data_IF_845897769701
#
_entry.id   IF_845897769701
#
_cell.length_a   1.000
_cell.length_b   1.000
_cell.length_c   1.000
_cell.angle_alpha   90.00
_cell.angle_beta   90.00
_cell.angle_gamma   90.00
#
_symmetry.space_group_name_H-M   'P 1'
#
loop_
_entity.id
_entity.type
_entity.pdbx_description
1 polymer ?
#
# COMPACT_ATOMS: atom_id res chain seq x y z
N UNK A 1 -10.15 9.18 -5.62
CA UNK A 1 -10.46 9.95 -4.03
C UNK A 1 -11.72 10.13 -3.52
N UNK A 2 -11.80 10.42 -2.36
CA UNK A 2 -13.13 10.76 -2.11
C UNK A 2 -12.76 12.37 -1.93
N UNK A 3 -13.91 12.58 -2.26
CA UNK A 3 -13.89 14.09 -1.96
C UNK A 3 -14.84 15.07 -0.49
N UNK A 4 -14.53 15.52 0.11
CA UNK A 4 -14.97 16.15 1.73
C UNK A 4 -15.38 17.68 1.47
N UNK A 5 -16.55 18.18 1.87
CA UNK A 5 -16.23 19.41 2.37
C UNK A 5 -16.62 19.82 3.35
N UNK A 6 -16.82 20.55 3.83
CA UNK A 6 -17.14 21.35 5.04
C UNK A 6 -18.38 21.50 5.42
N UNK A 7 -19.06 21.94 4.18
CA UNK A 7 -21.09 22.02 4.02
C UNK A 7 -21.51 21.04 3.22
N UNK A 8 -22.44 20.92 3.56
CA UNK A 8 -23.07 19.83 2.18
C UNK A 8 -22.69 20.09 0.61
N UNK A 9 -22.46 18.28 0.48
CA UNK A 9 -21.75 18.33 -0.62
C UNK A 9 -22.06 18.89 -2.06
N UNK A 10 -23.61 18.55 -1.80
CA UNK A 10 -24.79 19.07 -3.17
C UNK A 10 -24.86 20.67 -3.36
N UNK A 11 -24.47 21.78 -2.07
CA UNK A 11 -24.61 23.28 -2.30
C UNK A 11 -23.22 23.65 -3.03
N UNK A 12 -21.88 22.64 -2.93
CA UNK A 12 -21.18 22.97 -4.15
C UNK A 12 -20.93 22.32 -5.58
N UNK A 13 -21.08 20.71 -5.20
CA UNK A 13 -21.39 19.74 -6.50
C UNK A 13 -22.68 19.06 -7.02
N UNK A 14 -22.59 19.12 -7.89
CA UNK A 14 -23.46 17.82 -8.18
C UNK A 14 -23.26 16.19 -7.85
N UNK A 15 -24.35 15.51 -7.49
CA UNK A 15 -23.72 14.24 -7.05
C UNK A 15 -24.81 13.38 -7.92
N UNK A 16 -24.52 11.72 -7.61
CA UNK A 16 -25.39 10.52 -8.14
C UNK A 16 -25.01 9.83 -7.16
N UNK A 17 -26.23 9.18 -6.85
CA UNK A 17 -26.34 7.63 -5.82
C UNK A 17 -26.05 6.65 -6.64
N UNK A 18 -25.58 5.71 -6.66
CA UNK A 18 -25.17 4.34 -7.32
C UNK A 18 -26.00 3.42 -6.83
N UNK A 19 -27.21 3.08 -7.71
CA UNK A 19 -27.88 2.28 -7.15
C UNK A 19 -27.53 0.64 -6.50
N UNK A 20 -26.18 0.26 -7.10
CA UNK A 20 -26.14 -1.10 -6.40
C UNK A 20 -25.52 -1.47 -5.37
N UNK A 21 -24.82 -0.01 -4.57
CA UNK A 21 -24.10 0.14 -3.18
C UNK A 21 -24.75 1.47 -2.40
N UNK A 22 -25.21 2.76 -3.31
CA UNK A 22 -25.63 3.55 -2.46
C UNK A 22 -24.62 4.61 -2.43
N UNK A 23 -23.46 4.58 -2.85
CA UNK A 23 -22.46 5.17 -2.54
C UNK A 23 -22.65 6.74 -3.33
N UNK A 24 -22.55 7.71 -2.76
CA UNK A 24 -22.58 8.97 -3.59
C UNK A 24 -21.27 9.41 -3.92
N UNK A 25 -21.66 9.82 -5.40
CA UNK A 25 -20.00 10.13 -6.48
C UNK A 25 -20.56 11.26 -7.25
N UNK A 26 -19.18 12.18 -6.86
CA UNK A 26 -19.43 13.51 -7.76
C UNK A 26 -19.67 13.47 -9.22
N UNK A 27 -20.15 14.40 -9.56
CA UNK A 27 -20.41 13.81 -11.06
C UNK A 27 -19.75 14.97 -11.96
N UNK A 28 -18.27 15.66 -11.32
CA UNK A 28 -17.22 16.24 -11.31
C UNK A 28 -16.08 15.24 -11.45
N UNK A 29 -15.17 15.44 -11.59
CA UNK A 29 -13.58 15.12 -11.63
C UNK A 29 -12.96 16.15 -10.63
N UNK A 30 -12.29 15.06 -9.70
CA UNK A 30 -11.54 16.03 -8.59
C UNK A 30 -10.99 17.05 -9.18
N UNK A 31 -9.59 17.71 -10.15
CA UNK A 31 -9.39 18.61 -10.67
C UNK A 31 -10.54 20.11 -10.52
N UNK A 32 -11.69 19.73 -11.29
CA UNK A 32 -12.89 20.15 -10.90
C UNK A 32 -12.97 20.71 -9.49
N UNK A 33 -13.53 19.42 -8.72
CA UNK A 33 -13.82 19.72 -6.99
C UNK A 33 -12.44 20.41 -6.03
N UNK A 34 -11.53 20.47 -6.68
CA UNK A 34 -10.24 21.21 -5.88
C UNK A 34 -10.01 22.64 -6.29
N UNK A 35 -10.65 22.73 -7.38
CA UNK A 35 -10.56 24.39 -7.97
C UNK A 35 -11.84 24.78 -6.71
N UNK A 36 -13.02 24.22 -6.76
CA UNK A 36 -14.04 24.86 -5.67
C UNK A 36 -13.55 24.89 -4.39
N UNK A 37 -12.22 24.84 -4.13
CA UNK A 37 -11.81 24.21 -2.64
C UNK A 37 -12.39 23.10 -2.13
N UNK A 38 -12.67 22.48 -2.57
CA UNK A 38 -13.53 21.06 -1.77
C UNK A 38 -11.80 20.28 -1.52
N UNK A 39 -11.69 19.74 -0.76
CA UNK A 39 -10.77 18.23 0.28
C UNK A 39 -10.77 17.38 -0.31
N UNK A 40 -9.79 16.85 -1.51
CA UNK A 40 -9.28 15.79 -2.08
C UNK A 40 -9.02 14.61 -1.06
N UNK A 41 -9.04 13.73 -0.86
CA UNK A 41 -8.21 12.76 0.15
C UNK A 41 -8.53 11.34 -0.93
N UNK A 42 -7.07 10.62 -0.63
CA UNK A 42 -7.02 9.13 -1.61
C UNK A 42 -7.16 8.17 -0.59
N UNK A 43 -8.07 7.49 -0.11
CA UNK A 43 -8.10 6.09 0.38
C UNK A 43 -7.97 4.79 -0.83
N UNK A 44 -6.48 4.66 -0.65
CA UNK A 44 -5.62 3.17 -1.28
C UNK A 44 -6.36 2.15 -0.51
N UNK A 45 -6.44 0.82 -1.53
CA UNK A 45 -7.10 0.21 -1.27
C UNK A 45 -5.76 -1.14 -1.63
N UNK A 46 -5.18 -1.18 -0.52
CA UNK A 46 -3.36 -2.18 -0.53
C UNK A 46 -3.24 -3.03 -0.57
N UNK A 47 -3.64 -4.18 -1.36
CA UNK A 47 -3.44 -5.70 -1.33
C UNK A 47 -2.37 -5.50 -0.36
N UNK A 48 -1.26 -5.24 -0.60
CA UNK A 48 0.31 -5.79 0.59
C UNK A 48 -0.32 -5.50 1.86
N UNK A 49 -1.06 -4.51 2.07
CA UNK A 49 -1.52 -4.61 3.65
C UNK A 49 -2.55 -5.71 3.95
N UNK A 50 -3.26 -5.91 3.16
CA UNK A 50 -4.36 -7.47 3.56
C UNK A 50 -3.37 -8.44 3.88
N UNK A 51 -2.31 -9.20 2.60
CA UNK A 51 -1.40 -10.04 3.02
C UNK A 51 -0.46 -10.23 4.53
N UNK A 52 -0.17 -9.01 4.78
CA UNK A 52 0.72 -9.14 5.87
C UNK A 52 -0.62 -9.46 7.20
N UNK A 53 -1.33 -8.70 6.89
CA UNK A 53 -2.18 -8.64 8.53
C UNK A 53 -2.20 -10.73 8.22
N UNK A 54 -2.81 -11.20 7.09
CA UNK A 54 -3.26 -12.44 7.21
C UNK A 54 -1.79 -12.90 7.45
N UNK A 55 -1.26 -12.95 7.19
CA UNK A 55 0.48 -13.82 7.24
C UNK A 55 0.50 -13.42 8.91
N UNK A 56 0.67 -12.32 9.42
CA UNK A 56 0.67 -12.18 10.69
C UNK A 56 -0.78 -12.78 11.12
N UNK A 57 -1.29 -13.03 11.25
CA UNK A 57 -2.49 -13.84 12.03
C UNK A 57 -2.89 -15.27 12.13
N UNK A 58 -1.82 -15.77 10.97
CA UNK A 58 -1.27 -17.26 10.25
C UNK A 58 -0.36 -17.47 11.16
N UNK A 59 0.56 -16.66 11.53
CA UNK A 59 1.80 -16.68 12.34
C UNK A 59 1.79 -17.09 13.90
N UNK A 60 0.54 -15.71 14.37
CA UNK A 60 0.35 -16.12 15.71
C UNK A 60 -1.10 -17.76 16.02
N UNK A 61 -1.63 -17.75 15.05
CA UNK A 61 -2.33 -19.11 14.92
C UNK A 61 -1.37 -20.73 15.10
N UNK A 62 -0.69 -20.78 13.94
CA UNK A 62 0.93 -21.76 13.86
C UNK A 62 1.57 -21.74 14.97
N UNK A 63 2.15 -20.47 15.50
CA UNK A 63 3.00 -20.42 16.72
C UNK A 63 2.87 -19.78 17.54
N UNK A 64 1.64 -19.48 18.08
CA UNK A 64 1.60 -18.98 19.31
C UNK A 64 2.55 -17.53 19.01
N UNK A 65 2.79 -16.91 18.15
CA UNK A 65 3.65 -15.65 18.06
C UNK A 65 3.09 -14.49 17.91
N UNK A 66 3.13 -13.22 18.85
CA UNK A 66 2.70 -12.37 18.16
C UNK A 66 3.48 -11.62 17.46
N UNK A 67 3.70 -10.87 16.43
CA UNK A 67 4.28 -10.08 15.74
C UNK A 67 3.80 -8.51 15.12
N UNK A 68 4.71 -7.42 16.09
CA UNK A 68 4.46 -5.91 15.98
C UNK A 68 5.04 -5.57 14.63
N UNK A 69 4.36 -5.25 13.39
CA UNK A 69 4.88 -4.89 12.08
C UNK A 69 5.90 -3.58 12.30
N UNK A 70 5.49 -2.56 13.42
CA UNK A 70 6.23 -1.18 13.59
C UNK A 70 7.07 -1.24 14.42
N UNK A 71 7.38 -2.49 14.86
CA UNK A 71 8.90 -2.63 15.80
C UNK A 71 10.24 -4.12 15.02
N UNK A 72 9.23 -4.48 14.17
CA UNK A 72 10.36 -5.38 13.06
C UNK A 72 11.85 -4.73 12.74
N UNK A 73 12.78 -5.15 13.57
CA UNK A 73 14.31 -4.16 13.42
C UNK A 73 14.30 -4.62 11.59
N UNK A 74 15.19 -3.65 10.76
CA UNK A 74 15.25 -3.56 9.70
C UNK A 74 16.61 -3.79 8.92
N UNK A 75 17.42 -4.49 10.12
CA UNK A 75 18.69 -5.21 10.17
C UNK A 75 18.80 -6.79 9.93
N UNK A 76 17.98 -7.31 9.76
CA UNK A 76 18.00 -8.27 9.83
C UNK A 76 18.74 -9.43 8.56
N UNK A 77 19.38 -10.27 8.90
CA UNK A 77 20.09 -10.44 7.85
C UNK A 77 20.10 -12.02 6.86
N UNK A 78 18.64 -12.52 7.81
CA UNK A 78 18.19 -13.88 7.06
C UNK A 78 17.08 -12.79 5.64
N UNK A 79 16.58 -11.80 5.61
CA UNK A 79 15.51 -10.81 4.97
C UNK A 79 16.61 -10.37 4.15
N UNK A 80 17.86 -9.56 4.09
CA UNK A 80 19.01 -9.45 3.03
C UNK A 80 19.54 -10.90 2.43
N UNK A 81 19.58 -11.81 2.56
CA UNK A 81 20.11 -13.30 2.34
C UNK A 81 18.82 -13.58 1.15
N UNK A 82 17.42 -13.10 1.63
CA UNK A 82 16.48 -13.94 0.61
C UNK A 82 16.69 -12.70 -0.20
N UNK A 83 16.66 -10.99 -0.16
CA UNK A 83 16.57 -10.93 -1.43
C UNK A 83 17.94 -10.76 -2.19
N UNK A 84 19.31 -10.95 -2.01
CA UNK A 84 20.91 -11.66 -2.53
C UNK A 84 20.26 -12.55 -3.02
N UNK A 85 19.53 -13.52 -2.85
CA UNK A 85 19.26 -14.83 -3.71
C UNK A 85 18.16 -14.75 -4.82
N UNK A 86 17.75 -13.64 -4.57
CA UNK A 86 16.49 -13.16 -5.32
C UNK A 86 15.15 -13.96 -5.38
N UNK A 87 15.35 -14.42 -4.60
CA UNK A 87 14.03 -15.29 -4.00
C UNK A 87 12.69 -14.64 -3.63
N UNK A 88 12.14 -12.98 -4.39
CA UNK A 88 11.42 -12.52 -3.92
C UNK A 88 10.23 -12.64 -4.43
N UNK A 89 9.97 -14.41 -4.94
CA UNK A 89 8.31 -14.01 -5.56
C UNK A 89 7.30 -13.38 -4.14
N UNK A 90 6.66 -12.56 -4.95
CA UNK A 90 5.17 -12.18 -4.03
C UNK A 90 6.05 -11.22 -2.54
N UNK A 91 6.79 -10.59 -2.86
CA UNK A 91 7.53 -9.60 -1.88
C UNK A 91 7.28 -8.43 -2.73
N UNK A 92 6.58 -7.49 -2.06
CA UNK A 92 6.05 -5.98 -3.08
C UNK A 92 7.06 -5.50 -3.28
N UNK A 93 7.34 -4.83 -4.44
CA UNK A 93 7.77 -4.18 -5.38
C UNK A 93 8.96 -4.83 -5.81
N UNK A 94 9.47 -6.32 -5.63
CA UNK A 94 10.40 -7.10 -5.72
C UNK A 94 10.44 -8.16 -6.67
N UNK A 95 9.27 -8.42 -7.11
CA UNK A 95 8.86 -9.65 -8.04
C UNK A 95 8.66 -10.00 -9.34
N UNK A 96 9.41 -8.74 -9.63
CA UNK A 96 9.74 -8.82 -11.20
C UNK A 96 10.76 -9.55 -11.99
N UNK A 97 10.85 -10.00 -12.68
CA UNK A 97 12.07 -10.70 -13.07
C UNK A 97 13.32 -9.60 -13.86
N UNK A 98 13.25 -8.53 -14.08
CA UNK A 98 14.29 -7.91 -13.71
C UNK A 98 15.39 -7.01 -12.53
N UNK A 99 14.20 -6.75 -11.82
CA UNK A 99 14.50 -6.49 -10.28
C UNK A 99 14.98 -7.91 -9.13
N UNK A 100 14.61 -9.07 -9.36
CA UNK A 100 15.04 -10.25 -8.93
C UNK A 100 16.51 -10.57 -9.48
N UNK A 101 16.86 -10.39 -10.74
CA UNK A 101 18.34 -9.82 -11.59
C UNK A 101 19.12 -8.80 -10.68
N UNK A 102 18.27 -7.72 -11.14
CA UNK A 102 19.06 -6.73 -10.03
C UNK A 102 19.62 -6.93 -8.61
N UNK A 103 18.36 -7.55 -7.78
CA UNK A 103 19.02 -7.73 -5.99
C UNK A 103 20.19 -8.97 -6.20
N UNK A 104 19.98 -9.82 -7.35
CA UNK A 104 21.52 -10.94 -7.41
C UNK A 104 22.56 -10.23 -7.15
N UNK A 105 22.81 -8.84 -8.32
CA UNK A 105 24.01 -8.27 -8.59
C UNK A 105 24.32 -7.48 -7.50
N UNK A 106 23.01 -6.53 -7.07
CA UNK A 106 23.38 -5.63 -6.01
C UNK A 106 23.83 -6.22 -4.97
N UNK A 107 23.35 -7.03 -4.02
CA UNK A 107 23.14 -7.77 -2.30
C UNK A 107 22.92 -6.88 -2.08
N UNK A 108 21.86 -6.32 -1.55
CA UNK A 108 21.77 -5.62 -0.44
C UNK A 108 22.17 -5.96 0.52
N UNK A 109 22.48 -5.40 1.68
CA UNK A 109 22.93 -5.68 3.10
C UNK A 109 22.21 -4.89 4.18
N UNK A 110 21.77 -3.26 3.68
CA UNK A 110 21.44 -2.51 4.38
C UNK A 110 20.19 -2.13 4.03
N UNK A 111 19.44 -1.28 5.00
CA UNK A 111 18.06 -1.01 4.29
C UNK A 111 17.71 0.28 3.04
N UNK A 112 19.15 1.40 3.40
CA UNK A 112 18.87 2.30 2.23
C UNK A 112 18.88 1.54 0.89
N UNK A 113 20.47 0.39 0.89
CA UNK A 113 20.04 0.29 -0.47
C UNK A 113 18.62 -0.43 -1.32
N UNK A 114 17.85 -1.32 -0.23
CA UNK A 114 16.03 -1.56 -0.59
C UNK A 114 15.22 -0.10 -1.26
N UNK A 115 15.73 0.93 -0.43
CA UNK A 115 15.38 2.32 -0.56
C UNK A 115 15.77 3.11 -2.03
N UNK A 116 16.97 2.55 -2.00
CA UNK A 116 17.63 3.24 -3.57
C UNK A 116 17.01 2.28 -4.46
N UNK A 117 16.17 1.11 -4.82
CA UNK A 117 15.90 0.59 -5.59
C UNK A 117 14.68 0.53 -6.23
N UNK A 118 13.81 1.09 -5.10
CA UNK A 118 12.32 0.76 -4.86
C UNK A 118 11.40 2.06 -5.29
#
# INVERSE_FOLDING_TARGET
GVIMSSEPIIDHAPVWVRHTDNVTITQWDYPQCESLGLLKMDFLGLRNLTIMDDAVKMVKSNKGKELDLLAIPLDDPKTYDLLCRGDTLGVFQFDGGPMRSLLRLMKPDNFEDISAVS
#
